data_IF_953928979239
#
_entry.id   IF_953928979239
#
_cell.length_a   1.000
_cell.length_b   1.000
_cell.length_c   1.000
_cell.angle_alpha   90.00
_cell.angle_beta   90.00
_cell.angle_gamma   90.00
#
_symmetry.space_group_name_H-M   'P 1'
#
loop_
_entity.id
_entity.type
_entity.pdbx_description
1 polymer ?
#
# COMPACT_ATOMS: atom_id res chain seq x y z
N UNK A 1 -19.48 -22.87 13.93
CA UNK A 1 -18.19 -22.03 13.69
C UNK A 1 -18.59 -20.89 13.08
N UNK A 2 -18.76 -19.67 13.11
CA UNK A 2 -19.08 -18.32 12.71
C UNK A 2 -18.40 -17.79 11.36
N UNK A 3 -19.41 -18.59 10.49
CA UNK A 3 -18.07 -18.20 9.15
C UNK A 3 -17.88 -16.71 8.61
N UNK A 4 -19.12 -15.76 9.53
CA UNK A 4 -19.56 -14.40 9.19
C UNK A 4 -18.13 -13.99 8.92
N UNK A 5 -17.34 -13.73 9.77
CA UNK A 5 -16.07 -12.72 10.43
C UNK A 5 -14.98 -13.26 8.72
N UNK A 6 -15.01 -14.41 8.25
CA UNK A 6 -14.55 -14.53 6.90
C UNK A 6 -14.44 -13.74 5.65
N UNK A 7 -16.08 -14.14 5.72
CA UNK A 7 -16.98 -13.54 4.59
C UNK A 7 -16.93 -11.80 4.76
N UNK A 8 -16.54 -11.28 5.59
CA UNK A 8 -16.24 -9.63 5.65
C UNK A 8 -14.73 -9.76 5.22
N UNK A 9 -13.78 -10.48 5.42
CA UNK A 9 -12.21 -10.03 4.86
C UNK A 9 -12.46 -10.29 3.86
N UNK A 10 -13.46 -11.38 2.85
CA UNK A 10 -13.15 -11.60 1.08
C UNK A 10 -14.28 -10.13 0.83
N UNK A 11 -14.98 -9.73 1.46
CA UNK A 11 -16.04 -9.17 0.93
C UNK A 11 -14.77 -7.25 0.49
N UNK A 12 -14.02 -7.17 2.02
CA UNK A 12 -13.33 -6.02 2.25
C UNK A 12 -12.07 -6.10 0.84
N UNK A 13 -11.94 -7.28 0.61
CA UNK A 13 -11.01 -7.74 -0.20
C UNK A 13 -11.19 -7.50 -1.85
N UNK A 14 -12.37 -8.15 -2.18
CA UNK A 14 -12.89 -7.85 -3.58
C UNK A 14 -13.59 -6.12 -3.82
N UNK A 15 -14.23 -5.87 -2.69
CA UNK A 15 -14.27 -4.24 -2.98
C UNK A 15 -13.52 -3.49 -3.27
N UNK A 16 -12.48 -3.31 -2.15
CA UNK A 16 -11.19 -2.97 -2.73
C UNK A 16 -10.35 -3.02 -4.07
N UNK A 17 -9.82 -4.10 -4.21
CA UNK A 17 -9.43 -4.85 -5.98
C UNK A 17 -10.72 -4.49 -6.81
N UNK A 18 -12.09 -4.59 -6.87
CA UNK A 18 -12.71 -3.64 -8.04
C UNK A 18 -12.97 -2.40 -8.21
N UNK A 19 -12.22 -1.57 -7.52
CA UNK A 19 -11.84 0.21 -7.59
C UNK A 19 -10.52 -0.18 -8.79
N UNK A 20 -10.01 -0.98 -8.63
CA UNK A 20 -8.62 -1.09 -9.29
C UNK A 20 -8.92 -0.35 -11.06
N UNK A 21 -9.54 -1.23 -11.55
CA UNK A 21 -9.70 -0.97 -13.04
C UNK A 21 -9.94 0.95 -13.38
N UNK A 22 -10.46 1.10 -12.76
CA UNK A 22 -10.94 2.50 -12.34
C UNK A 22 -9.77 3.70 -12.56
N UNK A 23 -8.44 3.07 -12.03
CA UNK A 23 -7.24 3.78 -11.65
C UNK A 23 -6.56 4.50 -12.86
N UNK A 24 -7.17 2.97 -14.24
CA UNK A 24 -6.39 3.64 -15.60
C UNK A 24 -5.06 3.46 -15.24
N UNK A 25 -5.02 2.51 -16.12
CA UNK A 25 -3.37 1.71 -16.52
C UNK A 25 -1.96 2.63 -16.53
N UNK A 26 -2.20 3.44 -16.69
CA UNK A 26 -0.59 4.40 -16.71
C UNK A 26 -0.43 4.46 -15.41
N UNK A 27 -1.68 4.79 -14.29
CA UNK A 27 -1.43 5.46 -12.86
C UNK A 27 -0.98 4.17 -12.39
N UNK A 28 -2.08 2.95 -12.64
CA UNK A 28 -1.43 1.81 -11.53
C UNK A 28 0.02 1.53 -11.99
N UNK A 29 0.43 1.22 -13.33
CA UNK A 29 1.46 1.27 -13.58
C UNK A 29 3.13 1.60 -12.89
N UNK A 30 2.33 3.42 -12.65
CA UNK A 30 3.11 4.08 -12.49
C UNK A 30 3.59 4.44 -10.76
N UNK A 31 2.14 4.10 -10.15
CA UNK A 31 2.45 3.83 -8.30
C UNK A 31 2.54 2.40 -7.78
N UNK A 32 2.24 1.37 -8.80
CA UNK A 32 2.54 -0.10 -8.56
C UNK A 32 4.19 -0.32 -7.92
N UNK A 33 5.41 0.22 -8.41
CA UNK A 33 6.47 -0.25 -7.62
C UNK A 33 6.67 0.61 -6.02
N UNK A 34 5.68 1.64 -5.76
CA UNK A 34 6.00 2.32 -4.24
C UNK A 34 5.15 1.40 -3.11
N UNK A 35 3.56 1.31 -4.35
CA UNK A 35 2.74 0.60 -3.03
C UNK A 35 2.96 -1.00 -3.35
N UNK A 36 3.78 -2.12 -4.01
CA UNK A 36 4.53 -3.50 -3.94
C UNK A 36 5.76 -3.16 -2.91
N UNK A 37 6.40 -2.05 -3.03
CA UNK A 37 7.28 -2.55 -1.92
C UNK A 37 6.95 -2.20 -0.56
N UNK A 38 5.60 -1.32 -0.08
CA UNK A 38 5.55 -0.97 1.09
C UNK A 38 4.14 -2.09 1.63
N UNK A 39 3.80 -3.03 1.09
CA UNK A 39 3.50 -4.20 0.66
C UNK A 39 4.56 -5.45 1.23
N UNK A 40 5.17 -5.53 0.58
CA UNK A 40 6.31 -6.14 1.03
C UNK A 40 6.96 -5.87 2.56
N UNK A 41 7.11 -4.45 3.05
CA UNK A 41 7.58 -3.84 4.87
C UNK A 41 6.35 -4.27 5.10
N UNK A 42 5.03 -3.97 5.15
CA UNK A 42 3.80 -4.48 6.05
C UNK A 42 4.28 -5.10 6.09
N UNK A 43 4.14 -6.93 4.89
CA UNK A 43 4.20 -7.96 5.40
C UNK A 43 5.63 -8.38 6.22
N UNK A 44 6.59 -8.11 5.63
CA UNK A 44 7.74 -8.49 7.32
C UNK A 44 7.20 -7.78 8.63
N UNK A 45 7.26 -6.65 8.48
CA UNK A 45 6.68 -6.04 9.54
C UNK A 45 5.58 -7.01 10.39
N UNK A 46 4.65 -7.65 9.62
CA UNK A 46 3.68 -8.30 10.49
C UNK A 46 3.99 -9.82 11.28
N UNK A 47 5.22 -10.14 10.87
CA UNK A 47 5.72 -11.04 11.11
C UNK A 47 6.60 -10.63 12.71
N UNK A 48 7.30 -9.31 12.94
CA UNK A 48 7.52 -8.80 13.91
C UNK A 48 6.25 -8.20 15.16
N UNK A 49 5.34 -7.87 14.03
CA UNK A 49 4.22 -7.83 14.98
C UNK A 49 3.15 -8.96 15.85
N UNK A 50 3.75 -9.98 15.61
CA UNK A 50 3.33 -11.63 15.58
C UNK A 50 3.93 -11.83 17.02
N UNK A 51 5.49 -11.54 16.31
CA UNK A 51 6.28 -12.08 17.61
C UNK A 51 6.45 -10.98 18.94
N UNK A 52 6.21 -9.96 18.80
CA UNK A 52 5.66 -8.77 20.01
C UNK A 52 4.16 -8.57 20.55
N UNK A 53 3.97 -9.51 19.80
CA UNK A 53 1.99 -9.60 19.99
C UNK A 53 1.60 -8.38 20.27
N UNK A 54 1.94 -7.36 19.26
CA UNK A 54 1.26 -5.86 18.91
C UNK A 54 -0.30 -5.61 19.15
N UNK A 55 -0.79 -6.57 18.27
CA UNK A 55 -1.80 -7.30 18.26
C UNK A 55 -2.23 -8.72 17.74
N UNK A 56 -3.49 -9.39 17.80
CA UNK A 56 -3.71 -11.00 17.82
C UNK A 56 -4.82 -10.90 17.07
N UNK A 57 -4.40 -11.43 15.68
CA UNK A 57 -5.55 -12.46 14.63
C UNK A 57 -5.98 -13.34 14.51
N UNK A 58 -7.34 -13.17 14.30
CA UNK A 58 -8.10 -14.47 15.05
C UNK A 58 -8.60 -15.15 13.45
N UNK A 59 -8.88 -14.25 12.74
CA UNK A 59 -9.48 -14.78 11.05
C UNK A 59 -8.31 -14.53 10.25
N UNK A 60 -8.48 -14.95 9.45
CA UNK A 60 -7.55 -15.07 7.83
C UNK A 60 -7.71 -15.78 6.68
N UNK A 61 -7.78 -14.92 5.57
CA UNK A 61 -7.68 -15.92 4.44
C UNK A 61 -6.46 -16.57 4.20
N UNK A 62 -6.00 -16.79 3.14
CA UNK A 62 -5.56 -17.73 2.66
C UNK A 62 -5.06 -16.47 1.19
N UNK A 63 -3.13 -16.32 1.65
CA UNK A 63 -2.39 -17.80 2.13
C UNK A 63 -1.83 -16.96 3.80
N UNK A 64 -2.18 -18.42 4.05
CA UNK A 64 -1.87 -17.80 5.50
C UNK A 64 -0.21 -16.82 6.36
N UNK A 65 0.31 -17.04 5.67
CA UNK A 65 1.86 -17.04 5.70
C UNK A 65 2.19 -15.68 6.21
N UNK A 66 1.04 -14.83 6.22
CA UNK A 66 1.28 -13.22 6.63
C UNK A 66 -0.34 -13.09 7.35
N UNK A 67 -0.02 -12.71 8.60
CA UNK A 67 -1.67 -12.65 9.07
C UNK A 67 -2.57 -11.32 8.65
N UNK A 68 -1.92 -10.66 8.69
CA UNK A 68 -2.81 -9.09 7.62
C UNK A 68 -2.69 -9.28 5.71
N UNK A 69 -3.07 -10.35 5.47
CA UNK A 69 -2.47 -10.38 4.26
C UNK A 69 -3.83 -9.76 3.26
N UNK A 70 -4.93 -10.67 4.02
CA UNK A 70 -6.45 -9.40 3.45
C UNK A 70 -6.13 -8.02 3.48
N UNK A 71 -5.85 -7.29 4.86
CA UNK A 71 -5.82 -5.58 4.67
C UNK A 71 -4.51 -5.22 3.77
N UNK A 72 -3.16 -6.09 3.65
CA UNK A 72 -2.50 -5.47 2.18
C UNK A 72 -2.88 -5.54 1.08
N UNK A 73 -3.49 -6.80 0.69
CA UNK A 73 -3.96 -6.99 -0.07
C UNK A 73 -5.05 -6.42 -1.06
N UNK A 74 -6.13 -6.38 -0.17
CA UNK A 74 -6.75 -5.78 -0.37
C UNK A 74 -7.33 -3.99 0.06
N UNK A 75 -7.23 -3.00 1.06
CA UNK A 75 -7.34 -1.97 1.51
C UNK A 75 -6.03 -1.09 1.06
N UNK A 76 -5.45 -1.65 2.07
CA UNK A 76 -3.94 -1.09 1.90
C UNK A 76 -3.21 -1.09 0.62
N UNK A 77 -3.33 -1.95 -0.39
CA UNK A 77 -2.74 -2.13 -1.89
C UNK A 77 -4.02 -0.98 -2.26
N UNK A 78 -5.01 -0.87 -2.79
CA UNK A 78 -5.87 -0.35 -3.67
C UNK A 78 -6.06 1.34 -2.96
N UNK A 79 -6.34 1.38 -1.21
CA UNK A 79 -6.04 2.64 -1.40
C UNK A 79 -4.65 3.24 -1.21
N UNK A 80 -3.58 2.60 -1.02
CA UNK A 80 -2.57 3.08 -1.82
C UNK A 80 -1.86 3.94 -2.98
N UNK A 81 -2.53 3.09 -3.54
CA UNK A 81 -2.92 3.30 -5.40
C UNK A 81 -3.52 4.93 -5.74
N UNK A 82 -4.49 4.54 -4.74
CA UNK A 82 -6.22 6.05 -5.12
C UNK A 82 -5.02 6.89 -4.51
N UNK A 83 -4.73 6.86 -3.19
CA UNK A 83 -4.04 7.53 -2.55
C UNK A 83 -2.86 8.32 -3.41
N UNK A 84 -2.16 7.95 -3.80
CA UNK A 84 -1.16 8.16 -4.38
C UNK A 84 -1.12 8.85 -6.06
N UNK A 85 -2.56 8.44 -6.64
CA UNK A 85 -3.15 8.97 -7.80
C UNK A 85 -3.99 10.18 -7.74
N UNK A 86 -4.36 10.60 -6.68
CA UNK A 86 -4.63 11.79 -6.16
C UNK A 86 -4.64 12.33 -5.80
N UNK A 87 -3.10 12.87 -5.28
CA UNK A 87 -2.48 13.21 -4.36
C UNK A 87 -0.58 13.55 -4.26
N UNK A 88 -0.14 12.89 -5.39
CA UNK A 88 1.36 12.89 -5.54
C UNK A 88 1.79 13.71 -6.79
N UNK A 89 2.67 14.48 -5.57
CA UNK A 89 3.35 15.77 -6.28
C UNK A 89 2.94 17.35 -5.34
N UNK A 90 2.00 16.74 -4.60
CA UNK A 90 1.68 17.57 -3.20
C UNK A 90 1.62 16.89 -2.53
N UNK A 91 2.98 16.86 -1.51
CA UNK A 91 3.46 16.08 -0.30
C UNK A 91 1.98 16.46 1.05
N UNK A 92 1.83 17.75 1.28
CA UNK A 92 1.25 18.33 2.03
C UNK A 92 -0.36 17.66 1.90
N UNK A 93 -0.89 17.42 0.47
CA UNK A 93 -2.02 17.07 0.27
C UNK A 93 -1.59 15.43 0.52
N UNK A 94 -1.02 14.99 0.18
CA UNK A 94 -1.05 13.34 0.22
C UNK A 94 -0.97 13.21 1.81
N UNK A 95 0.25 13.90 2.78
CA UNK A 95 0.02 13.61 4.14
C UNK A 95 -1.00 13.80 4.65
N UNK A 96 -1.97 14.98 4.46
CA UNK A 96 -3.18 14.77 4.79
C UNK A 96 -3.92 13.85 4.47
N UNK A 97 -4.38 13.56 3.12
CA UNK A 97 -5.48 12.53 3.16
C UNK A 97 -5.03 11.16 3.30
N UNK A 98 -3.83 10.57 3.45
CA UNK A 98 -3.21 9.67 4.29
C UNK A 98 -3.63 9.64 5.64
N UNK A 99 -2.74 10.51 6.22
CA UNK A 99 -3.25 10.53 7.95
C UNK A 99 -5.02 10.78 8.06
N UNK A 100 -5.49 10.84 7.44
CA UNK A 100 -7.16 10.84 7.37
C UNK A 100 -7.54 9.51 7.30
N UNK A 101 -7.29 8.74 6.26
CA UNK A 101 -7.28 7.41 5.86
C UNK A 101 -6.96 6.43 7.02
N UNK A 102 -5.90 6.76 7.76
CA UNK A 102 -5.26 6.31 8.41
C UNK A 102 -5.52 6.01 9.70
N UNK A 103 -6.27 7.76 9.97
CA UNK A 103 -7.17 7.55 11.09
C UNK A 103 -8.67 7.00 10.69
N UNK A 104 -9.23 7.07 10.18
CA UNK A 104 -10.59 6.43 10.05
C UNK A 104 -10.13 4.90 9.93
N UNK A 105 -9.42 4.03 9.08
CA UNK A 105 -8.82 2.51 10.01
C UNK A 105 -8.40 2.48 11.02
N UNK A 106 -7.69 2.90 11.67
CA UNK A 106 -7.10 2.70 13.22
C UNK A 106 -8.24 3.35 13.94
N UNK A 107 -9.06 4.35 14.07
CA UNK A 107 -10.02 4.74 14.94
C UNK A 107 -11.01 3.67 15.22
N UNK A 108 -12.36 3.82 14.22
CA UNK A 108 -13.18 2.86 13.71
C UNK A 108 -13.68 1.85 13.07
N UNK A 109 -12.01 1.30 12.09
CA UNK A 109 -12.73 0.30 11.58
C UNK A 109 -11.81 -0.52 12.35
N UNK A 110 -10.83 -0.54 13.25
CA UNK A 110 -10.03 -1.74 14.05
C UNK A 110 -11.11 -1.62 15.18
N UNK A 111 -11.53 -0.81 15.96
CA UNK A 111 -12.85 -1.03 16.49
C UNK A 111 -13.84 -1.80 16.33
N UNK A 112 -14.78 -1.71 14.79
CA UNK A 112 -15.38 -2.51 14.47
C UNK A 112 -14.95 -4.26 14.36
N UNK A 113 -13.71 -3.93 13.60
CA UNK A 113 -12.98 -5.34 13.57
C UNK A 113 -12.73 -6.03 14.24
N UNK A 114 -12.48 -4.95 15.62
CA UNK A 114 -12.25 -5.63 17.41
C UNK A 114 -13.85 -6.84 17.61
N UNK A 115 -14.78 -5.71 17.60
CA UNK A 115 -16.01 -6.10 18.00
C UNK A 115 -16.52 -7.82 17.38
N UNK A 116 -16.22 -7.58 15.82
CA UNK A 116 -16.83 -8.75 15.13
C UNK A 116 -15.79 -10.05 15.24
N UNK A 117 -15.12 -9.94 16.09
CA UNK A 117 -13.60 -10.70 16.67
C UNK A 117 -12.93 -11.49 15.33
N UNK A 118 -12.24 -10.23 14.54
CA UNK A 118 -10.86 -10.61 13.63
C UNK A 118 -10.30 -10.13 13.66
N UNK A 119 -9.53 -9.64 14.60
CA UNK A 119 -7.99 -8.76 15.39
C UNK A 119 -8.47 -8.38 16.97
N UNK A 120 -7.95 -8.37 17.74
CA UNK A 120 -7.76 -7.33 18.81
C UNK A 120 -6.54 -6.66 19.48
N UNK A 121 -6.40 -5.58 19.54
CA UNK A 121 -4.89 -4.91 19.85
C UNK A 121 -4.84 -5.49 21.39
N UNK A 122 -3.00 -5.65 21.24
CA UNK A 122 -2.29 -6.28 22.24
C UNK A 122 -1.95 -5.39 23.41
N UNK A 123 -0.49 -5.26 22.92
CA UNK A 123 0.58 -4.40 23.86
C UNK A 123 0.86 -2.71 22.88
N UNK A 124 0.63 -2.88 21.56
CA UNK A 124 -0.06 -1.93 21.00
C UNK A 124 -0.95 -1.02 21.37
N UNK A 125 -1.06 0.18 21.54
CA UNK A 125 -2.21 1.24 21.75
C UNK A 125 -2.75 1.83 19.82
N UNK A 126 -3.97 2.08 19.70
CA UNK A 126 -4.20 2.75 18.62
C UNK A 126 -3.24 3.96 18.28
N UNK A 127 -2.94 4.73 19.50
CA UNK A 127 -2.43 6.02 18.42
C UNK A 127 -0.67 5.25 18.51
N UNK A 128 -0.17 4.25 19.10
CA UNK A 128 0.82 3.77 18.54
C UNK A 128 0.72 3.72 17.01
N UNK A 129 0.25 2.57 17.09
CA UNK A 129 -0.31 2.21 15.31
C UNK A 129 -1.02 3.16 14.47
N UNK A 130 -1.61 4.53 14.65
CA UNK A 130 -1.38 5.94 13.84
C UNK A 130 0.17 6.18 13.69
N UNK A 131 0.80 6.60 14.90
CA UNK A 131 1.92 7.01 14.31
C UNK A 131 3.17 6.23 13.45
N UNK A 132 2.53 4.86 13.75
CA UNK A 132 3.59 4.19 12.80
C UNK A 132 2.82 3.97 11.56
N UNK A 133 1.10 4.16 11.44
CA UNK A 133 1.35 4.51 10.14
C UNK A 133 1.67 5.81 8.85
N UNK A 134 1.63 6.88 10.11
CA UNK A 134 2.29 7.99 9.71
C UNK A 134 3.77 8.14 9.17
N UNK A 135 4.59 6.76 9.51
CA UNK A 135 5.79 6.99 9.59
C UNK A 135 5.86 6.34 8.20
N UNK A 136 5.11 5.35 8.30
CA UNK A 136 4.95 4.41 6.61
C UNK A 136 4.79 5.35 5.32
N UNK A 137 3.79 6.02 5.50
CA UNK A 137 3.40 6.70 4.64
C UNK A 137 4.30 7.85 3.64
N UNK A 138 5.17 8.26 5.04
CA UNK A 138 6.21 8.87 4.38
C UNK A 138 7.15 8.27 4.10
N UNK A 139 7.52 6.89 4.57
CA UNK A 139 8.22 5.98 3.55
C UNK A 139 8.01 5.78 2.41
N UNK A 140 6.81 5.75 2.08
CA UNK A 140 6.27 5.39 0.85
C UNK A 140 6.06 6.33 -0.61
N UNK A 141 6.16 7.54 0.33
CA UNK A 141 6.21 8.79 -0.80
C UNK A 141 7.64 8.99 -1.08
N UNK A 142 8.53 8.96 -0.14
CA UNK A 142 9.80 8.95 -0.15
C UNK A 142 10.35 7.94 -1.65
N UNK A 143 9.96 7.05 -0.78
CA UNK A 143 10.76 5.70 -2.46
C UNK A 143 9.87 5.93 -3.65
N UNK A 144 8.07 6.02 -3.48
CA UNK A 144 7.92 6.67 -5.01
C UNK A 144 8.39 8.33 -5.39
N UNK A 145 8.98 8.64 -4.58
CA UNK A 145 10.18 9.76 -4.85
C UNK A 145 10.95 9.60 -5.77
N UNK A 146 11.93 8.71 -4.89
CA UNK A 146 12.95 8.40 -5.27
C UNK A 146 12.61 7.53 -6.62
N UNK A 147 12.13 6.63 -6.48
CA UNK A 147 11.48 5.62 -7.73
C UNK A 147 11.35 6.45 -8.82
N UNK A 148 10.49 7.92 -9.21
CA UNK A 148 9.76 8.34 -10.13
C UNK A 148 11.66 8.94 -10.95
N UNK A 149 12.52 9.33 -9.66
CA UNK A 149 13.10 10.37 -10.01
C UNK A 149 14.14 9.60 -11.20
N UNK A 150 14.65 8.04 -10.53
CA UNK A 150 15.12 7.06 -11.28
C UNK A 150 14.59 6.66 -12.37
N UNK A 151 13.63 6.61 -12.91
CA UNK A 151 12.78 6.73 -13.95
C UNK A 151 12.66 7.90 -15.20
N UNK A 152 13.18 9.02 -14.84
CA UNK A 152 13.11 9.88 -15.23
C UNK A 152 14.32 10.39 -15.67
N UNK A 153 15.72 9.79 -15.02
CA UNK A 153 17.03 9.69 -15.29
C UNK A 153 17.35 8.71 -16.24
N UNK A 154 16.55 7.40 -16.20
CA UNK A 154 17.09 6.39 -17.05
C UNK A 154 16.31 6.63 -18.73
N UNK A 155 15.17 7.46 -18.79
CA UNK A 155 14.10 8.03 -19.90
C UNK A 155 15.17 9.00 -20.72
N UNK A 156 15.64 9.68 -20.33
CA UNK A 156 16.59 11.13 -20.40
C UNK A 156 17.62 10.51 -20.91
N UNK A 157 18.69 9.28 -20.76
CA UNK A 157 19.79 8.80 -21.27
C UNK A 157 19.47 8.14 -22.70
N UNK A 158 17.84 7.57 -22.73
CA UNK A 158 18.05 6.92 -24.10
C UNK A 158 18.10 7.67 -25.29
N UNK A 159 18.10 8.98 -25.30
CA UNK A 159 17.60 9.61 -26.50
C UNK A 159 18.95 9.26 -27.73
N UNK A 160 20.27 9.51 -27.34
CA UNK A 160 21.01 9.36 -27.82
C UNK A 160 21.59 8.33 -28.34
N UNK A 161 21.17 7.32 -27.88
CA UNK A 161 21.96 6.01 -28.48
C UNK A 161 21.30 5.29 -29.49
N UNK A 162 20.57 5.60 -30.07
CA UNK A 162 19.45 4.90 -30.99
C UNK A 162 19.31 6.17 -32.33
N UNK A 163 20.08 6.86 -32.61
CA UNK A 163 20.49 7.90 -34.11
C UNK A 163 21.74 6.32 -34.62
N UNK A 164 20.63 5.99 -35.36
CA UNK A 164 21.60 5.17 -36.47
C UNK A 164 22.21 5.81 -37.18
N UNK A 165 23.75 5.43 -36.90
CA UNK A 165 25.27 6.21 -38.13
C UNK A 165 24.25 6.67 -39.44
N UNK A 166 24.01 7.51 -39.83
CA UNK A 166 23.67 8.33 -40.89
C UNK A 166 24.86 7.89 -41.51
N UNK A 167 24.79 6.95 -42.84
CA UNK A 167 25.88 6.78 -43.90
C UNK A 167 26.27 7.79 -44.32
N UNK A 168 27.35 8.35 -44.54
CA UNK A 168 27.98 9.09 -45.55
C UNK A 168 27.36 8.86 -47.37
N UNK A 169 26.78 9.65 -47.81
CA UNK A 169 26.99 9.32 -48.81
C UNK A 169 28.82 8.94 -49.49
N UNK A 170 28.64 8.06 -50.03
CA UNK A 170 30.23 7.77 -51.14
C UNK A 170 29.89 8.60 -51.85
N UNK A 171 30.65 9.35 -51.61
CA UNK A 171 31.35 10.36 -52.64
C UNK A 171 32.96 9.98 -52.84
#
# INVERSE_FOLDING_TARGET
>A
MKKKPVLVLWIMVFSSILTLPFLGWKHFKRFLPGTLFMSILIALESIVAEKYKWWAIYKKIPPYFVNEFAFIVGPFFAGSLWILRLTYGKIYLYFLLNAFVDAVFVYPFSALFEHIGIFKMKKMSRHQLFGLFLIKSLLMYGFQAMWEKYVRKSSAKKPEQERPYSMSPAE
#
